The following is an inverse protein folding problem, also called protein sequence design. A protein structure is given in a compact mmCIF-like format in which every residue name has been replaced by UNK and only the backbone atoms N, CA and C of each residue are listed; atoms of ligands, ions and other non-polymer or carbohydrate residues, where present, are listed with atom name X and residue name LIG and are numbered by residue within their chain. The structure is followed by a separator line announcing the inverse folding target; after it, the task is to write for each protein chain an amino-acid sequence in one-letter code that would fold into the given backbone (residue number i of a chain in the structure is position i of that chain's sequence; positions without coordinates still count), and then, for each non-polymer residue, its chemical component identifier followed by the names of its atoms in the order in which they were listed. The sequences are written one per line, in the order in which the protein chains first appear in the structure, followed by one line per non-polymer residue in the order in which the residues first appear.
data_IF_813359361770
#
_entry.id   IF_813359361770
#
_cell.length_a   1.000
_cell.length_b   1.000
_cell.length_c   1.000
_cell.angle_alpha   90.00
_cell.angle_beta   90.00
_cell.angle_gamma   90.00
#
_symmetry.space_group_name_H-M   'P 1'
#
loop_
_entity.id
_entity.type
_entity.pdbx_description
1 polymer ?
#
# COMPACT_ATOMS: atom_id res chain seq x y z
N UNK A 1 -8.70 9.09 6.45
CA UNK A 1 -9.83 9.02 6.28
C UNK A 1 -9.68 7.47 5.60
N UNK A 2 -10.52 6.71 5.86
CA UNK A 2 -10.44 5.31 5.18
C UNK A 2 -10.62 5.26 3.54
N UNK A 3 -10.10 4.88 2.65
CA UNK A 3 -10.34 4.51 1.47
C UNK A 3 -10.80 2.80 1.25
N UNK A 4 -12.21 3.05 0.76
CA UNK A 4 -12.47 1.42 0.84
C UNK A 4 -12.07 1.42 -0.74
N UNK A 5 -12.01 0.04 -1.20
CA UNK A 5 -11.63 -0.61 -2.66
C UNK A 5 -13.33 -0.39 -2.93
N UNK A 6 -13.10 0.15 -4.47
CA UNK A 6 -14.43 0.41 -5.12
C UNK A 6 -15.23 -1.14 -4.85
N UNK A 7 -16.35 -1.49 -4.38
CA UNK A 7 -16.88 -2.92 -4.59
C UNK A 7 -17.03 -3.33 -5.85
N UNK A 8 -16.62 -4.47 -6.38
CA UNK A 8 -17.09 -4.66 -7.39
C UNK A 8 -18.67 -4.68 -7.77
N UNK A 9 -18.66 -3.51 -8.75
CA UNK A 9 -20.23 -3.70 -9.28
C UNK A 9 -20.57 -4.90 -10.00
N UNK A 10 -21.99 -5.74 -10.02
CA UNK A 10 -21.75 -6.58 -10.38
C UNK A 10 -21.60 -7.09 -11.47
N UNK A 11 -20.88 -5.92 -12.02
CA UNK A 11 -20.30 -5.82 -13.46
C UNK A 11 -18.95 -6.37 -13.71
N UNK A 12 -18.25 -5.87 -12.70
CA UNK A 12 -16.68 -6.18 -12.53
C UNK A 12 -16.14 -7.59 -12.22
N UNK A 13 -16.11 -8.42 -12.75
CA UNK A 13 -15.01 -10.08 -12.23
C UNK A 13 -14.41 -9.47 -11.27
N UNK A 14 -14.02 -10.44 -9.81
CA UNK A 14 -13.11 -10.54 -8.67
C UNK A 14 -11.87 -10.43 -9.10
N UNK A 15 -11.70 -11.71 -10.74
CA UNK A 15 -10.06 -11.51 -11.37
C UNK A 15 -9.97 -10.25 -12.46
N UNK A 16 -10.86 -9.13 -12.42
CA UNK A 16 -10.21 -8.01 -12.79
C UNK A 16 -9.81 -6.80 -12.19
N UNK A 17 -10.30 -7.31 -11.14
CA UNK A 17 -9.78 -6.53 -9.03
C UNK A 17 -8.85 -6.82 -8.93
N UNK A 18 -8.12 -8.48 -9.01
CA UNK A 18 -7.45 -8.70 -8.72
C UNK A 18 -6.07 -8.58 -10.10
N UNK A 19 -6.32 -8.15 -10.77
CA UNK A 19 -5.74 -7.72 -12.42
C UNK A 19 -4.79 -6.49 -12.20
N UNK A 20 -5.99 -5.44 -11.88
CA UNK A 20 -5.83 -4.05 -11.82
C UNK A 20 -5.51 -3.30 -10.63
N UNK A 21 -4.68 -4.41 -9.40
CA UNK A 21 -5.03 -3.75 -7.69
C UNK A 21 -3.89 -2.74 -7.37
N UNK A 22 -2.58 -2.53 -8.64
CA UNK A 22 -1.80 -1.92 -8.71
C UNK A 22 -2.21 -0.15 -8.77
N UNK A 23 -2.82 -0.46 -9.91
CA UNK A 23 -3.64 0.96 -10.42
C UNK A 23 -5.10 1.32 -9.10
N UNK A 24 -5.96 0.85 -8.97
CA UNK A 24 -6.68 1.46 -8.01
C UNK A 24 -6.59 1.32 -6.66
N UNK A 25 -5.37 0.90 -6.00
CA UNK A 25 -5.40 1.01 -4.51
C UNK A 25 -3.74 2.04 -4.63
N UNK A 26 -3.20 2.70 -5.74
CA UNK A 26 -2.28 3.87 -5.67
C UNK A 26 -0.94 3.06 -5.67
N UNK A 27 -0.81 1.68 -5.57
CA UNK A 27 0.98 0.85 -5.37
C UNK A 27 1.67 1.19 -6.51
N UNK A 28 0.86 1.64 -7.94
CA UNK A 28 2.27 2.53 -8.93
C UNK A 28 2.82 3.46 -8.39
N UNK A 29 1.90 4.36 -7.59
CA UNK A 29 2.43 5.03 -7.09
C UNK A 29 3.98 5.39 -6.32
N UNK A 30 4.16 4.24 -5.40
CA UNK A 30 4.78 3.89 -4.53
C UNK A 30 6.05 3.37 -5.31
N UNK A 31 5.83 2.75 -6.38
CA UNK A 31 6.93 2.33 -7.21
C UNK A 31 7.57 3.42 -8.06
N UNK A 32 6.70 4.26 -8.22
CA UNK A 32 7.19 5.45 -9.16
C UNK A 32 8.05 6.26 -8.25
N UNK A 33 7.47 6.77 -7.39
CA UNK A 33 8.25 8.16 -6.54
C UNK A 33 8.97 6.95 -5.24
N UNK A 34 9.20 5.79 -5.09
CA UNK A 34 10.21 5.47 -3.41
C UNK A 34 11.77 5.24 -3.97
N UNK A 35 12.37 6.01 -3.14
CA UNK A 35 13.92 6.08 -3.29
C UNK A 35 14.59 5.06 -3.63
N UNK A 36 15.21 4.95 -4.44
CA UNK A 36 16.02 3.63 -4.71
C UNK A 36 16.84 3.16 -3.40
N UNK A 37 17.36 4.12 -2.85
CA UNK A 37 18.37 4.07 -1.79
C UNK A 37 17.65 3.42 -0.58
N UNK A 38 16.19 3.78 -0.43
CA UNK A 38 15.60 2.45 0.58
C UNK A 38 15.50 1.28 0.29
N UNK A 39 15.62 0.44 -1.12
CA UNK A 39 15.47 -0.84 -1.03
C UNK A 39 14.02 -1.13 -0.71
N UNK A 40 12.90 -0.54 -1.48
CA UNK A 40 12.06 -0.97 -1.40
C UNK A 40 11.53 -2.45 -1.90
N UNK A 41 11.17 -3.46 -0.79
CA UNK A 41 11.52 -4.83 -1.21
C UNK A 41 10.27 -5.47 -1.56
N UNK A 42 9.37 -5.38 -1.19
CA UNK A 42 7.54 -5.87 -1.31
C UNK A 42 6.69 -4.00 -1.04
N UNK A 43 5.39 -4.69 -1.53
CA UNK A 43 3.86 -3.97 -1.67
C UNK A 43 2.83 -5.07 -1.36
N UNK A 44 2.31 -5.28 -0.86
CA UNK A 44 1.38 -6.18 -0.61
C UNK A 44 0.12 -5.39 0.23
N UNK A 45 -1.02 -5.63 -0.07
CA UNK A 45 -2.21 -5.21 0.00
C UNK A 45 -3.08 -6.02 0.90
N UNK A 46 -3.78 -5.48 2.21
CA UNK A 46 -4.15 -6.21 3.36
C UNK A 46 -5.32 -5.39 3.40
N UNK A 47 -6.50 -6.71 3.29
CA UNK A 47 -7.84 -6.11 2.98
C UNK A 47 -8.51 -6.56 4.52
N UNK A 48 -9.14 -4.92 5.31
CA UNK A 48 -9.76 -5.18 6.77
C UNK A 48 -10.54 -6.33 6.27
N UNK A 49 -10.80 -7.62 7.36
CA UNK A 49 -11.58 -8.59 7.23
C UNK A 49 -12.68 -8.24 8.24
N UNK A 50 -12.66 -7.64 9.31
CA UNK A 50 -13.31 -6.87 9.94
C UNK A 50 -14.72 -7.12 10.09
N UNK A 51 -14.97 -6.19 8.28
CA UNK A 51 -16.10 -5.65 8.38
C UNK A 51 -17.22 -6.19 7.33
N UNK A 52 -16.72 -6.89 6.36
CA UNK A 52 -17.78 -7.94 5.91
C UNK A 52 -17.02 -9.07 5.08
N UNK A 53 -17.70 -10.22 5.11
CA UNK A 53 -17.39 -11.25 4.27
C UNK A 53 -17.91 -11.89 2.96
N UNK A 54 -18.84 -10.67 2.76
CA UNK A 54 -19.66 -10.83 0.94
C UNK A 54 -18.24 -9.99 0.28
N UNK A 55 -18.28 -11.00 -1.13
CA UNK A 55 -17.70 -10.22 -1.68
C UNK A 55 -17.94 -9.30 -2.62
N UNK A 56 -19.48 -8.75 -2.33
CA UNK A 56 -19.74 -7.70 -3.49
C UNK A 56 -20.18 -6.36 -2.55
N UNK A 57 -19.10 -5.96 -1.70
CA UNK A 57 -19.28 -4.93 -1.04
C UNK A 57 -18.10 -4.40 -0.93
N UNK A 58 -18.12 -2.61 -0.83
CA UNK A 58 -16.65 -2.00 -0.65
C UNK A 58 -16.03 -2.81 0.67
N UNK A 59 -14.37 -2.62 0.56
CA UNK A 59 -13.96 -2.89 1.64
C UNK A 59 -13.02 -2.19 1.97
N UNK A 60 -12.54 -1.44 3.14
CA UNK A 60 -11.04 -0.82 3.72
C UNK A 60 -10.15 -1.49 3.32
N UNK A 61 -8.99 -1.18 3.20
CA UNK A 61 -7.37 -1.88 2.92
C UNK A 61 -6.18 -1.10 3.20
N UNK A 62 -5.32 -1.61 3.30
CA UNK A 62 -3.94 -1.25 3.70
C UNK A 62 -2.85 -1.49 2.90
N UNK A 63 -2.62 -0.62 1.87
CA UNK A 63 -0.98 -0.82 1.69
C UNK A 63 0.35 -1.13 2.70
N UNK A 64 0.60 -2.08 2.69
CA UNK A 64 2.14 -2.59 3.52
C UNK A 64 3.31 -2.38 2.50
N UNK A 65 3.99 -1.66 2.91
CA UNK A 65 5.39 -1.04 2.06
C UNK A 65 6.63 -1.73 2.47
N UNK A 66 7.13 -2.53 2.36
CA UNK A 66 8.41 -2.98 3.11
C UNK A 66 10.06 -2.43 2.74
N UNK A 67 10.73 -2.09 3.35
CA UNK A 67 11.94 -1.46 2.64
C UNK A 67 13.02 -2.21 3.45
N UNK A 68 13.92 -1.93 3.04
CA UNK A 68 15.33 -2.28 3.89
C UNK A 68 15.85 -1.26 4.62
N UNK A 69 16.16 0.32 4.15
CA UNK A 69 16.43 1.60 4.49
C UNK A 69 16.13 2.31 4.54
N UNK A 70 14.74 2.88 5.09
CA UNK A 70 14.02 4.14 5.53
C UNK A 70 13.90 4.40 6.46
N UNK A 71 14.32 4.00 7.46
CA UNK A 71 14.55 4.40 9.34
C UNK A 71 15.82 5.27 9.31
N UNK A 72 16.44 5.27 8.68
CA UNK A 72 18.14 6.33 8.80
C UNK A 72 17.49 7.60 8.66
N UNK A 73 18.21 8.39 9.24
CA UNK A 73 17.48 9.59 10.08
C UNK A 73 17.27 10.80 8.67
N UNK A 74 18.50 10.37 7.82
CA UNK A 74 19.17 11.21 6.30
C UNK A 74 17.24 10.93 5.53
N UNK A 75 16.89 10.18 5.88
CA UNK A 75 15.68 9.39 4.77
C UNK A 75 14.04 9.82 5.58
N UNK A 76 14.51 10.83 6.58
CA UNK A 76 13.22 11.39 7.29
C UNK A 76 12.37 12.62 6.35
N UNK A 77 12.91 13.20 6.31
CA UNK A 77 12.11 14.44 5.40
C UNK A 77 11.62 13.96 3.93
N UNK A 78 12.53 13.14 3.51
CA UNK A 78 11.97 12.34 2.26
C UNK A 78 10.98 11.32 2.60
N UNK A 79 10.65 10.71 3.46
CA UNK A 79 9.54 9.85 4.17
C UNK A 79 8.78 10.62 4.29
N UNK A 80 8.46 11.73 4.98
CA UNK A 80 7.45 12.46 4.85
C UNK A 80 6.57 13.20 4.09
N UNK A 81 7.38 13.63 3.19
CA UNK A 81 7.26 13.85 1.56
C UNK A 81 6.54 12.64 0.71
N UNK A 82 6.84 11.60 0.70
CA UNK A 82 6.04 10.76 0.46
C UNK A 82 4.99 9.94 1.06
N UNK A 83 4.94 10.04 2.36
CA UNK A 83 3.37 9.85 2.79
C UNK A 83 2.39 10.88 2.71
N UNK A 84 3.26 12.47 2.26
CA UNK A 84 2.40 14.04 1.91
C UNK A 84 1.73 13.17 0.30
N UNK A 85 2.64 13.01 -0.78
CA UNK A 85 2.22 12.84 -1.98
C UNK A 85 1.19 11.68 -2.65
N UNK A 86 1.63 10.73 -1.22
CA UNK A 86 0.41 9.52 -1.60
C UNK A 86 -0.70 9.74 -0.96
N UNK A 87 -1.13 10.87 0.24
CA UNK A 87 -2.57 11.13 0.68
C UNK A 87 -3.02 12.04 -0.61
N UNK A 88 -2.29 12.46 -1.02
CA UNK A 88 -2.83 13.92 -2.08
C UNK A 88 -2.98 13.33 -3.08
N UNK A 89 -2.58 12.17 -3.22
CA UNK A 89 -2.90 11.12 -4.68
C UNK A 89 -4.24 9.90 -4.92
N UNK A 90 -4.54 10.11 -2.78
CA UNK A 90 -5.32 9.64 -2.57
C UNK A 90 -5.23 8.04 -3.16
N UNK A 91 -4.10 7.69 -2.51
CA UNK A 91 -3.96 5.97 -2.50
C UNK A 91 -3.70 5.24 -1.31
N UNK A 92 -5.00 5.75 -0.37
CA UNK A 92 -6.02 4.84 0.55
C UNK A 92 -4.49 4.78 1.90
N UNK A 93 -4.97 3.97 2.48
CA UNK A 93 -3.94 4.18 4.13
C UNK A 93 -2.71 3.58 3.39
N UNK A 94 -1.84 3.84 3.69
CA UNK A 94 -0.09 3.36 3.46
C UNK A 94 0.53 3.02 5.02
N UNK A 95 1.25 1.77 5.39
CA UNK A 95 2.32 1.55 6.04
C UNK A 95 3.71 1.14 5.24
N UNK A 96 4.46 2.71 5.51
CA UNK A 96 5.74 2.23 5.26
C UNK A 96 6.38 2.16 6.32
N UNK A 97 7.14 0.35 6.02
CA UNK A 97 7.85 -0.14 7.34
C UNK A 97 9.32 -0.57 7.33
N UNK A 98 9.83 -0.80 7.91
CA UNK A 98 11.50 -1.97 7.83
C UNK A 98 11.76 -2.65 8.26
N UNK A 99 11.68 -3.83 7.51
CA UNK A 99 12.09 -5.28 7.60
C UNK A 99 13.35 -5.35 8.13
N UNK A 100 13.13 -5.31 9.69
CA UNK A 100 14.41 -5.92 10.25
C UNK A 100 14.81 -7.54 10.12
N UNK A 101 15.70 -7.85 9.36
CA UNK A 101 16.52 -8.82 9.12
C UNK A 101 17.05 -9.46 10.76
N UNK A 102 16.21 -10.05 11.35
CA UNK A 102 17.06 -10.43 13.21
C UNK A 102 17.84 -11.91 12.03
N UNK A 103 19.13 -11.68 12.55
CA UNK A 103 19.70 -12.86 11.94
C UNK A 103 20.09 -13.73 13.63
N UNK A 104 19.10 -14.93 13.90
CA UNK A 104 19.43 -15.41 14.72
C UNK A 104 20.55 -16.05 14.47
N UNK A 105 21.75 -15.48 15.10
CA UNK A 105 22.91 -16.66 15.18
C UNK A 105 22.97 -17.94 16.38
#
# INVERSE_FOLDING_TARGET
MLKEACAPDKSVPQHALEKSWLSWSGAREIYKHSPRGWNLRRISLRRNLTVNRTPSRPFAYILMCEYGSILHPSNTILALDMCERLRVRNCGHIALYQKRTINVA
#
